data_IF_586097435964
#
_entry.id   IF_586097435964
#
_cell.length_a   1.000
_cell.length_b   1.000
_cell.length_c   1.000
_cell.angle_alpha   90.00
_cell.angle_beta   90.00
_cell.angle_gamma   90.00
#
_symmetry.space_group_name_H-M   'P 1'
#
loop_
_entity.id
_entity.type
_entity.pdbx_description
1 polymer ?
#
# COMPACT_ATOMS: atom_id res chain seq x y z
N UNK A 1 -7.85 -10.17 -14.72
CA UNK A 1 -9.69 -10.70 -14.73
C UNK A 1 -10.86 -10.44 -13.43
N UNK A 2 -10.20 -10.88 -12.61
CA UNK A 2 -10.55 -10.27 -11.31
C UNK A 2 -10.73 -8.82 -10.61
N UNK A 3 -10.20 -7.65 -11.38
CA UNK A 3 -10.26 -6.23 -11.13
C UNK A 3 -11.36 -5.68 -11.47
N UNK A 4 -12.23 -5.79 -12.70
CA UNK A 4 -13.65 -5.78 -13.16
C UNK A 4 -14.45 -6.55 -12.57
N UNK A 5 -14.61 -7.72 -12.34
CA UNK A 5 -15.61 -7.81 -11.26
C UNK A 5 -15.53 -8.04 -9.84
N UNK A 6 -14.66 -6.91 -9.26
CA UNK A 6 -14.38 -6.00 -8.37
C UNK A 6 -15.07 -4.72 -8.12
N UNK A 7 -14.64 -4.42 -9.48
CA UNK A 7 -14.76 -3.22 -9.54
C UNK A 7 -16.96 -2.56 -9.63
N UNK A 8 -17.11 -3.90 -10.47
CA UNK A 8 -18.67 -4.26 -10.54
C UNK A 8 -19.27 -4.44 -9.15
N UNK A 9 -18.72 -5.39 -8.61
CA UNK A 9 -19.04 -5.55 -6.79
C UNK A 9 -19.04 -4.14 -6.46
N UNK A 10 -18.19 -3.18 -6.38
CA UNK A 10 -18.39 -1.99 -5.91
C UNK A 10 -19.20 -1.26 -6.32
N UNK A 11 -19.81 -1.01 -7.46
CA UNK A 11 -20.94 -0.37 -7.83
C UNK A 11 -22.41 -0.91 -7.43
N UNK A 12 -22.28 -2.33 -7.10
CA UNK A 12 -23.99 -2.58 -6.66
C UNK A 12 -23.70 -2.36 -5.03
N UNK A 13 -22.76 -2.54 -4.53
CA UNK A 13 -23.33 -2.35 -2.89
C UNK A 13 -22.34 -0.60 -2.73
N UNK A 14 -22.03 0.37 -3.60
CA UNK A 14 -22.01 0.93 -2.93
C UNK A 14 -23.02 2.33 -3.00
N UNK A 15 -22.97 3.65 -2.47
CA UNK A 15 -24.39 4.42 -2.93
C UNK A 15 -23.76 5.52 -3.97
N UNK A 16 -24.77 6.02 -4.62
CA UNK A 16 -25.02 6.17 -6.10
C UNK A 16 -23.90 7.87 -6.23
N UNK A 17 -23.31 8.18 -5.54
CA UNK A 17 -22.45 9.47 -5.19
C UNK A 17 -21.13 8.83 -5.37
N UNK A 18 -20.74 7.71 -5.95
CA UNK A 18 -19.47 6.73 -5.59
C UNK A 18 -19.17 6.23 -6.94
N UNK A 19 -18.40 6.91 -7.83
CA UNK A 19 -18.09 6.40 -9.19
C UNK A 19 -16.11 5.73 -9.55
N UNK A 20 -16.67 4.37 -9.56
CA UNK A 20 -16.00 3.14 -10.47
C UNK A 20 -15.17 3.49 -11.40
N UNK A 21 -14.13 3.33 -11.35
CA UNK A 21 -13.47 3.83 -12.68
C UNK A 21 -12.05 2.54 -12.71
N UNK A 22 -11.77 2.49 -13.64
CA UNK A 22 -10.70 0.97 -13.83
C UNK A 22 -9.03 2.18 -14.33
N UNK A 23 -8.23 1.66 -13.36
CA UNK A 23 -6.95 2.48 -13.00
C UNK A 23 -6.47 2.52 -14.40
N UNK A 24 -6.10 3.53 -15.22
CA UNK A 24 -4.99 3.72 -16.41
C UNK A 24 -5.01 4.94 -16.04
N UNK A 25 -3.60 5.42 -16.73
CA UNK A 25 -2.91 6.69 -16.66
C UNK A 25 -4.30 7.36 -17.04
N UNK A 26 -4.77 7.26 -18.21
CA UNK A 26 -5.68 8.26 -19.11
C UNK A 26 -6.65 8.47 -17.88
N UNK A 27 -7.45 7.35 -17.50
CA UNK A 27 -8.40 7.94 -16.51
C UNK A 27 -7.99 8.72 -15.13
N UNK A 28 -7.01 8.65 -14.66
CA UNK A 28 -6.63 9.11 -13.27
C UNK A 28 -6.21 10.40 -14.15
N UNK A 29 -5.83 10.43 -14.99
CA UNK A 29 -5.43 11.90 -15.91
C UNK A 29 -6.35 13.17 -15.96
N UNK A 30 -7.66 12.18 -16.38
CA UNK A 30 -8.72 12.84 -16.59
C UNK A 30 -9.45 13.25 -15.42
N UNK A 31 -9.33 12.52 -14.48
CA UNK A 31 -10.14 12.84 -12.83
C UNK A 31 -9.34 13.82 -11.91
N UNK A 32 -8.18 14.15 -12.11
CA UNK A 32 -7.16 14.99 -11.42
C UNK A 32 -7.64 16.35 -11.42
N UNK A 33 -8.14 17.28 -12.68
CA UNK A 33 -8.57 18.82 -12.71
C UNK A 33 -9.63 18.91 -11.75
N UNK A 34 -10.35 17.94 -11.54
CA UNK A 34 -11.76 18.24 -10.40
C UNK A 34 -11.83 17.47 -9.48
N UNK A 35 -10.22 17.88 -8.60
CA UNK A 35 -10.00 16.67 -7.54
C UNK A 35 -9.49 17.20 -6.54
N UNK A 36 -9.78 18.05 -5.28
CA UNK A 36 -9.44 18.42 -4.92
C UNK A 36 -8.38 17.66 -3.62
N UNK A 37 -9.14 16.13 -3.36
CA UNK A 37 -8.18 14.88 -2.56
C UNK A 37 -7.91 13.71 -3.07
N UNK A 38 -6.45 13.73 -3.27
CA UNK A 38 -6.40 12.28 -3.84
C UNK A 38 -5.79 11.70 -2.56
N UNK A 39 -6.11 10.43 -2.46
CA UNK A 39 -5.98 9.36 -1.42
C UNK A 39 -5.12 7.90 -2.11
N UNK A 40 -3.75 7.73 -2.44
CA UNK A 40 -2.92 6.64 -2.78
C UNK A 40 -2.83 5.51 -1.85
N UNK A 41 -2.99 4.22 -2.39
CA UNK A 41 -3.46 3.34 -1.80
C UNK A 41 -3.01 1.94 -1.99
N UNK A 42 -1.91 2.13 -2.97
CA UNK A 42 -1.60 0.91 -3.79
C UNK A 42 -0.92 -0.22 -3.32
N UNK A 43 -1.20 -1.57 -3.13
CA UNK A 43 -0.33 -2.43 -2.21
C UNK A 43 0.06 -3.32 -3.45
N UNK A 44 1.22 -3.55 -3.77
CA UNK A 44 1.38 -5.20 -4.36
C UNK A 44 2.64 -5.62 -3.13
N UNK A 45 2.47 -7.08 -2.65
CA UNK A 45 2.82 -7.46 -1.85
C UNK A 45 4.43 -7.87 -2.32
N UNK A 46 5.08 -7.03 -1.41
CA UNK A 46 6.65 -8.13 -1.37
C UNK A 46 7.37 -7.40 -2.77
N UNK A 47 6.64 -5.76 -3.44
CA UNK A 47 7.43 -5.11 -4.04
C UNK A 47 6.67 -3.51 -4.18
N UNK A 48 8.01 -2.74 -4.60
CA UNK A 48 7.45 -1.57 -4.83
C UNK A 48 5.92 -0.72 -5.07
N UNK A 49 5.27 -0.23 -4.53
CA UNK A 49 4.06 0.64 -5.07
C UNK A 49 4.45 1.07 -6.62
N UNK A 50 3.69 0.85 -7.86
CA UNK A 50 3.98 1.85 -8.99
C UNK A 50 3.94 3.23 -8.54
N UNK A 51 4.34 4.05 -9.65
CA UNK A 51 4.03 5.23 -9.24
C UNK A 51 2.73 5.60 -10.31
N UNK A 52 1.28 6.20 -10.01
CA UNK A 52 0.11 6.12 -10.56
C UNK A 52 -0.05 7.51 -10.76
N UNK A 53 0.61 8.60 -10.22
CA UNK A 53 0.69 10.30 -10.42
C UNK A 53 1.76 10.21 -10.31
N UNK A 54 2.14 11.30 -11.86
CA UNK A 54 3.62 11.45 -11.81
C UNK A 54 3.63 13.08 -11.61
N UNK A 55 4.89 13.80 -11.59
CA UNK A 55 5.20 14.79 -11.52
C UNK A 55 4.48 15.58 -12.44
N UNK A 56 4.36 15.62 -13.90
CA UNK A 56 4.03 16.36 -15.03
C UNK A 56 2.41 16.52 -14.73
N UNK A 57 2.07 15.66 -13.92
CA UNK A 57 -0.26 15.42 -13.73
C UNK A 57 -0.37 16.41 -12.56
N UNK A 58 0.68 16.56 -11.85
CA UNK A 58 0.21 17.78 -10.87
C UNK A 58 0.22 19.45 -11.47
N UNK A 59 0.89 19.43 -12.44
CA UNK A 59 0.14 20.58 -12.96
C UNK A 59 -1.22 20.94 -13.65
N UNK A 60 -2.19 19.97 -13.61
CA UNK A 60 -3.52 19.45 -14.00
C UNK A 60 -4.10 20.19 -12.87
N UNK A 61 -4.10 19.97 -11.34
CA UNK A 61 -4.43 20.07 -10.40
C UNK A 61 -4.76 21.41 -10.14
N UNK A 62 -5.74 21.96 -9.38
CA UNK A 62 -5.73 22.87 -8.91
C UNK A 62 -4.83 23.20 -7.66
N UNK A 63 -3.88 24.20 -7.23
CA UNK A 63 -3.42 24.43 -6.26
C UNK A 63 -3.82 24.31 -5.17
N UNK A 64 -3.38 24.24 -4.00
CA UNK A 64 -3.92 23.71 -2.64
C UNK A 64 -4.53 22.44 -2.36
N UNK A 65 -5.02 21.67 -3.57
CA UNK A 65 -5.24 20.42 -3.76
C UNK A 65 -4.31 19.55 -2.77
N UNK A 66 -4.60 18.28 -2.48
CA UNK A 66 -4.07 17.55 -0.86
C UNK A 66 -3.76 15.89 -1.92
N UNK A 67 -2.57 15.26 -1.67
CA UNK A 67 -2.10 13.92 -2.20
C UNK A 67 -1.88 13.27 -1.13
N UNK A 68 -2.78 12.46 -0.51
CA UNK A 68 -2.07 11.24 0.15
C UNK A 68 -1.95 10.36 0.27
N UNK A 69 -0.37 9.71 0.16
CA UNK A 69 0.35 8.38 0.29
C UNK A 69 0.50 7.48 1.01
N UNK A 70 -0.77 7.04 1.22
CA UNK A 70 -0.91 5.11 2.36
C UNK A 70 0.78 4.46 2.36
N UNK A 71 0.49 4.27 0.44
CA UNK A 71 1.74 3.40 0.04
C UNK A 71 3.09 3.89 0.35
N UNK A 72 3.22 4.82 1.25
CA UNK A 72 4.51 5.70 1.19
C UNK A 72 5.70 4.46 1.99
N UNK A 73 5.36 3.61 3.08
CA UNK A 73 6.09 2.63 3.33
C UNK A 73 7.14 1.81 2.13
N UNK A 74 5.69 1.23 0.90
CA UNK A 74 6.20 0.59 -0.24
C UNK A 74 6.79 1.49 -1.33
N UNK A 75 7.47 2.43 -0.69
CA UNK A 75 8.08 3.91 -2.13
C UNK A 75 7.27 4.94 -2.52
N UNK A 76 6.09 4.79 -2.02
CA UNK A 76 4.97 5.90 -2.21
C UNK A 76 4.52 5.12 -3.38
N UNK A 77 3.39 6.04 -3.94
CA UNK A 77 2.61 5.65 -4.97
C UNK A 77 2.51 6.86 -5.98
N UNK A 78 3.06 8.01 -5.83
CA UNK A 78 3.45 9.29 -6.18
C UNK A 78 4.56 9.71 -6.95
N UNK A 79 5.06 9.82 -7.66
CA UNK A 79 6.27 10.52 -8.36
C UNK A 79 7.42 11.65 -7.20
N UNK A 80 6.07 12.16 -7.01
CA UNK A 80 7.05 13.25 -5.70
C UNK A 80 6.76 13.07 -4.15
N UNK A 81 6.19 11.82 -4.51
CA UNK A 81 6.12 11.43 -2.83
C UNK A 81 7.53 10.98 -2.01
N UNK A 82 7.56 11.70 -0.84
CA UNK A 82 8.68 11.02 0.02
C UNK A 82 8.54 11.03 1.48
N UNK A 83 8.86 10.05 2.34
CA UNK A 83 8.23 10.25 3.45
C UNK A 83 8.64 11.39 4.59
N UNK A 84 7.66 10.99 5.15
CA UNK A 84 7.48 12.26 6.11
C UNK A 84 7.15 11.92 7.82
N UNK A 85 7.39 12.61 8.90
CA UNK A 85 6.70 11.94 9.91
C UNK A 85 5.47 13.25 10.78
N UNK A 86 5.11 12.67 11.76
CA UNK A 86 4.15 12.91 12.74
C UNK A 86 4.19 14.64 12.98
N UNK A 87 5.92 14.91 13.10
CA UNK A 87 6.06 16.19 13.37
C UNK A 87 5.91 16.97 12.19
N UNK A 88 6.33 16.52 11.22
CA UNK A 88 6.34 17.31 9.87
C UNK A 88 6.10 17.01 8.74
N UNK A 89 4.67 16.70 9.10
CA UNK A 89 3.50 15.35 8.34
C UNK A 89 3.54 16.21 6.63
N UNK A 90 3.24 17.33 6.28
CA UNK A 90 2.94 17.67 5.10
C UNK A 90 4.29 18.55 4.24
N UNK A 91 4.14 18.60 3.10
CA UNK A 91 4.97 19.79 2.31
C UNK A 91 4.61 19.97 1.23
N UNK A 92 4.97 20.72 0.44
CA UNK A 92 4.58 20.83 -0.92
C UNK A 92 4.99 20.99 -2.04
N UNK A 93 5.00 20.31 -3.32
CA UNK A 93 5.12 20.23 -4.67
C UNK A 93 4.33 21.32 -5.61
N UNK A 94 4.97 22.21 -6.37
CA UNK A 94 4.34 22.81 -7.43
C UNK A 94 3.19 23.02 -7.10
N UNK A 95 2.61 23.82 -5.93
CA UNK A 95 1.46 24.33 -5.41
C UNK A 95 0.68 23.11 -4.76
N UNK A 96 1.12 21.87 -4.73
CA UNK A 96 0.33 20.63 -4.38
C UNK A 96 0.58 20.38 -2.68
N UNK A 97 -0.41 20.50 -1.58
CA UNK A 97 -0.24 19.25 -0.83
C UNK A 97 -0.20 17.84 -0.49
N UNK A 98 1.51 17.42 0.13
CA UNK A 98 1.57 16.07 0.47
C UNK A 98 1.57 15.45 1.77
N UNK A 99 0.96 14.69 2.41
CA UNK A 99 0.85 14.22 3.36
C UNK A 99 1.34 12.67 3.19
N UNK A 100 2.49 12.47 3.60
CA UNK A 100 3.32 11.20 3.53
C UNK A 100 4.41 10.74 4.44
N UNK A 101 2.96 10.63 5.49
CA UNK A 101 3.35 10.48 7.05
C UNK A 101 4.10 8.80 6.68
N UNK A 102 4.92 7.99 7.40
CA UNK A 102 4.90 6.79 7.50
C UNK A 102 5.03 6.71 8.43
N UNK A 103 3.68 5.46 8.98
CA UNK A 103 3.23 4.82 10.11
C UNK A 103 2.14 5.60 10.39
N UNK A 104 1.15 6.00 9.42
CA UNK A 104 0.01 7.22 10.28
C UNK A 104 -0.99 6.46 10.82
N UNK A 105 -0.85 4.90 11.12
CA UNK A 105 -1.83 4.76 12.17
C UNK A 105 -0.89 4.73 13.57
N UNK A 106 0.44 5.28 13.55
CA UNK A 106 0.84 5.71 15.11
C UNK A 106 -0.07 6.68 15.16
N UNK A 107 -0.70 7.98 14.82
CA UNK A 107 -1.42 8.85 15.26
C UNK A 107 -2.22 8.60 16.42
N UNK A 108 -3.16 7.26 16.05
CA UNK A 108 -4.06 6.64 16.99
C UNK A 108 -3.70 5.35 17.03
N UNK A 109 -2.26 5.10 17.99
CA UNK A 109 -1.61 4.11 18.58
C UNK A 109 -1.97 3.19 19.31
N UNK A 110 -2.92 3.97 20.56
CA UNK A 110 -3.95 2.42 20.98
C UNK A 110 -4.94 1.36 20.31
N UNK A 111 -5.55 2.30 19.52
CA UNK A 111 -6.56 1.60 18.51
C UNK A 111 -5.64 0.80 17.54
N UNK A 112 -4.58 1.46 17.01
CA UNK A 112 -3.91 0.79 15.90
C UNK A 112 -3.04 -0.88 16.22
N UNK A 113 -2.76 -0.88 17.84
CA UNK A 113 -1.96 -1.81 18.64
C UNK A 113 -3.05 -2.73 19.00
N UNK A 114 -4.06 -2.55 19.51
CA UNK A 114 -5.35 -3.36 19.97
C UNK A 114 -5.38 -4.25 17.84
N UNK A 115 -5.73 -3.40 17.22
CA UNK A 115 -6.29 -3.48 16.02
C UNK A 115 -5.41 -5.16 15.27
N UNK A 116 -3.96 -4.30 15.42
CA UNK A 116 -2.93 -5.31 15.07
C UNK A 116 -2.68 -6.63 15.54
N UNK A 117 -2.61 -6.39 17.26
CA UNK A 117 -2.43 -7.47 17.95
C UNK A 117 -3.33 -8.19 17.86
N UNK A 118 -4.89 -8.02 17.86
CA UNK A 118 -5.93 -8.99 17.69
C UNK A 118 -5.55 -9.58 16.38
N UNK A 119 -5.17 -9.06 15.38
CA UNK A 119 -5.66 -9.55 14.23
C UNK A 119 -4.22 -10.70 14.21
N UNK A 120 -2.72 -10.70 14.75
CA UNK A 120 -1.49 -11.25 14.44
C UNK A 120 -1.16 -12.17 15.42
N UNK A 121 -2.28 -12.26 16.59
CA UNK A 121 -1.84 -13.00 17.88
C UNK A 121 -2.05 -14.28 17.96
N UNK A 122 -3.40 -14.83 16.85
CA UNK A 122 -3.98 -16.14 16.26
C UNK A 122 -2.16 -16.71 15.49
N UNK A 123 -1.44 -15.75 14.49
CA UNK A 123 -0.28 -16.67 13.95
C UNK A 123 0.72 -16.77 14.45
N UNK A 124 0.67 -16.00 15.79
CA UNK A 124 2.15 -16.12 16.35
C UNK A 124 1.70 -17.04 17.15
N UNK A 125 0.47 -17.31 17.95
CA UNK A 125 0.17 -18.62 18.89
C UNK A 125 0.71 -19.70 17.79
N UNK A 126 -0.19 -19.92 16.94
CA UNK A 126 0.46 -20.86 15.50
C UNK A 126 2.19 -21.57 15.43
N UNK A 127 2.89 -20.03 15.47
CA UNK A 127 4.03 -20.56 15.52
C UNK A 127 5.10 -21.10 16.42
N UNK A 128 4.52 -20.48 17.93
CA UNK A 128 5.18 -20.56 19.24
C UNK A 128 4.68 -22.41 19.23
N UNK A 129 3.17 -22.78 19.38
CA UNK A 129 3.12 -24.19 19.30
C UNK A 129 3.36 -25.16 18.48
N UNK A 130 3.53 -24.55 17.16
CA UNK A 130 3.97 -26.13 16.30
C UNK A 130 5.18 -25.88 15.40
N UNK A 131 6.24 -24.77 15.45
CA UNK A 131 7.12 -24.37 14.98
C UNK A 131 6.98 -23.85 13.55
N UNK A 132 7.81 -22.77 13.25
CA UNK A 132 7.76 -22.19 11.60
C UNK A 132 7.43 -23.29 10.62
N UNK A 133 7.93 -24.20 10.31
CA UNK A 133 7.41 -25.03 9.53
C UNK A 133 6.40 -26.12 9.35
N UNK A 134 6.06 -26.27 10.43
CA UNK A 134 4.52 -27.09 10.30
C UNK A 134 3.43 -26.25 10.51
N UNK A 135 3.90 -25.07 11.05
CA UNK A 135 2.30 -24.13 11.03
C UNK A 135 2.20 -23.49 9.35
N UNK A 136 3.63 -23.48 8.58
CA UNK A 136 3.60 -22.88 7.50
C UNK A 136 3.10 -23.95 6.53
N UNK A 137 3.35 -25.51 7.03
CA UNK A 137 2.59 -26.25 6.15
C UNK A 137 1.12 -26.82 6.63
N UNK A 138 0.66 -26.07 7.48
CA UNK A 138 -0.88 -26.32 7.50
C UNK A 138 -1.55 -24.89 7.15
N UNK A 139 -0.96 -23.74 7.19
CA UNK A 139 -1.79 -22.69 7.26
C UNK A 139 -0.82 -21.74 5.48
N UNK A 140 -1.41 -21.83 4.82
CA UNK A 140 -1.21 -20.90 3.76
C UNK A 140 -0.80 -19.41 3.74
N UNK A 141 -1.37 -19.20 4.46
CA UNK A 141 -1.38 -17.37 4.67
C UNK A 141 -0.07 -16.97 5.63
N UNK A 142 0.56 -18.21 6.52
CA UNK A 142 1.57 -18.33 7.08
C UNK A 142 3.04 -18.75 6.15
N UNK A 143 2.27 -19.22 5.27
CA UNK A 143 3.71 -19.80 4.29
C UNK A 143 3.57 -18.57 3.19
N UNK A 144 2.97 -17.70 2.56
CA UNK A 144 3.00 -16.74 1.64
C UNK A 144 3.65 -15.18 2.66
N UNK A 145 3.33 -15.36 4.16
CA UNK A 145 4.94 -14.72 4.80
C UNK A 145 5.52 -14.72 5.02
N UNK A 146 6.18 -16.13 4.71
CA UNK A 146 7.85 -16.83 4.42
C UNK A 146 8.49 -15.78 3.32
N UNK A 147 9.87 -14.97 3.75
CA UNK A 147 10.11 -13.84 3.26
C UNK A 147 11.59 -14.62 3.12
N UNK A 148 12.59 -14.76 3.93
CA UNK A 148 14.02 -15.32 4.21
C UNK A 148 13.92 -16.77 5.33
N UNK A 149 14.75 -17.66 4.98
CA UNK A 149 14.51 -18.43 5.93
C UNK A 149 16.03 -19.51 5.81
N UNK A 150 17.44 -19.17 6.93
CA UNK A 150 18.61 -19.55 7.37
C UNK A 150 19.27 -18.42 6.55
N UNK A 151 18.85 -17.73 6.78
CA UNK A 151 19.94 -16.19 5.86
C UNK A 151 19.13 -16.28 4.15
N UNK A 152 18.62 -17.09 3.45
CA UNK A 152 18.18 -17.81 2.42
C UNK A 152 17.02 -16.60 1.60
N UNK A 153 16.64 -15.99 0.72
CA UNK A 153 16.09 -15.03 0.27
C UNK A 153 14.93 -15.98 -0.27
N UNK A 154 13.52 -16.59 -0.13
CA UNK A 154 12.82 -17.37 -0.50
C UNK A 154 11.56 -16.71 -1.28
N UNK A 155 11.26 -15.42 -1.51
CA UNK A 155 10.30 -14.65 -1.93
C UNK A 155 10.61 -13.79 -3.00
N UNK A 156 10.38 -14.18 -4.28
CA UNK A 156 10.97 -13.65 -5.39
C UNK A 156 10.50 -12.24 -5.17
N UNK A 157 9.55 -11.54 -4.97
CA UNK A 157 9.79 -10.11 -5.46
C UNK A 157 10.45 -9.50 -4.28
N UNK A 158 11.00 -9.76 -3.01
CA UNK A 158 11.84 -9.63 -2.08
C UNK A 158 13.70 -9.37 -2.97
N UNK A 159 13.30 -10.43 -3.23
CA UNK A 159 14.99 -10.67 -3.93
C UNK A 159 14.92 -9.89 -5.11
N UNK A 160 13.71 -9.42 -6.06
CA UNK A 160 13.61 -8.48 -6.99
C UNK A 160 13.81 -7.32 -6.39
N UNK A 161 13.41 -6.98 -5.66
CA UNK A 161 12.94 -5.74 -4.71
C UNK A 161 14.76 -4.95 -4.48
N UNK A 162 15.74 -5.85 -4.41
CA UNK A 162 16.95 -5.59 -3.88
C UNK A 162 17.86 -6.08 -4.54
N UNK A 163 17.44 -6.69 -5.38
CA UNK A 163 18.55 -7.05 -6.85
C UNK A 163 19.43 -8.42 -6.15
N UNK A 164 18.34 -9.09 -5.88
CA UNK A 164 19.36 -10.18 -4.59
C UNK A 164 18.81 -11.47 -5.52
N UNK A 165 19.61 -12.78 -5.42
CA UNK A 165 18.87 -14.25 -5.62
C UNK A 165 18.06 -14.88 -5.14
N UNK A 166 16.90 -14.93 -5.59
CA UNK A 166 15.67 -15.91 -4.70
C UNK A 166 15.72 -17.40 -4.39
N UNK A 167 16.11 -17.74 -3.83
CA UNK A 167 16.45 -19.65 -3.64
C UNK A 167 15.03 -20.09 -3.35
N UNK A 168 14.75 -21.29 -3.60
CA UNK A 168 13.84 -22.58 -3.08
C UNK A 168 14.09 -23.09 -1.55
N UNK A 169 13.32 -23.35 -0.94
CA UNK A 169 13.50 -24.66 -0.23
C UNK A 169 12.36 -25.99 -0.19
#
# INVERSE_FOLDING_TARGET
>A
MYKRQRLRHIDEIKPANIKTLYSSEFNIRAELPATDLVVGAVLIPGAKAPHLITRDMLSTMEKGSVLVDVAIDQGGCFETSRPTTHSEPVYEVDGIIHYCVANIPGAVSATSTLALTNATLPYVVQLANKGWQKACSEDEALYKGLNIVDGKIIYPAVAEAFGLSCETI
#
